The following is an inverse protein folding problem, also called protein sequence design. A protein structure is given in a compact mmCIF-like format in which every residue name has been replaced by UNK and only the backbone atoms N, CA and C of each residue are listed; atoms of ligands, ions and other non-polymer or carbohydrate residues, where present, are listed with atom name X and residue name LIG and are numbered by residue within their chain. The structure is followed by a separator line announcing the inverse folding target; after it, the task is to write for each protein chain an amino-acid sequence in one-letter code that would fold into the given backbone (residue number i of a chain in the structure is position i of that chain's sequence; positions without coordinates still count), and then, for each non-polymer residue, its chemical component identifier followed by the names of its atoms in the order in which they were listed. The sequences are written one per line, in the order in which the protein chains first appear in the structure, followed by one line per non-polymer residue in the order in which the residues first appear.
data_IF_083849535991
#
_entry.id   IF_083849535991
#
_cell.length_a   1.000
_cell.length_b   1.000
_cell.length_c   1.000
_cell.angle_alpha   90.00
_cell.angle_beta   90.00
_cell.angle_gamma   90.00
#
_symmetry.space_group_name_H-M   'P 1'
#
loop_
_entity.id
_entity.type
_entity.pdbx_description
1 polymer ?
#
# COMPACT_ATOMS: atom_id res chain seq x y z
N UNK A 1 -22.50 3.46 -2.72
CA UNK A 1 -22.23 4.79 -1.70
C UNK A 1 -23.05 4.72 -0.24
N UNK A 2 -22.86 3.44 0.82
CA UNK A 2 -23.91 3.51 2.06
C UNK A 2 -23.50 5.30 2.85
N UNK A 3 -23.89 5.66 3.37
CA UNK A 3 -23.61 6.45 4.93
C UNK A 3 -22.33 6.60 5.51
N UNK A 4 -21.90 4.90 5.96
CA UNK A 4 -21.21 4.88 6.59
C UNK A 4 -19.35 4.53 5.96
N UNK A 5 -19.74 4.04 4.84
CA UNK A 5 -18.57 4.34 3.47
C UNK A 5 -18.22 6.08 3.30
N UNK A 6 -19.49 6.78 3.37
CA UNK A 6 -19.30 8.26 3.16
C UNK A 6 -19.06 8.99 4.32
N UNK A 7 -18.82 8.73 5.48
CA UNK A 7 -18.29 9.28 7.03
C UNK A 7 -17.31 8.58 7.07
N UNK A 8 -16.75 7.39 6.79
CA UNK A 8 -15.06 7.62 7.02
C UNK A 8 -14.31 7.88 5.22
N UNK A 9 -14.72 8.15 4.49
CA UNK A 9 -14.10 9.12 3.21
C UNK A 9 -14.25 10.80 4.41
N UNK A 10 -15.03 11.20 4.82
CA UNK A 10 -15.22 12.67 5.18
C UNK A 10 -13.72 12.60 6.31
N UNK A 11 -13.71 11.31 7.17
CA UNK A 11 -12.81 11.50 8.25
C UNK A 11 -11.45 11.58 8.17
N UNK A 12 -11.21 10.94 6.53
CA UNK A 12 -9.45 10.93 5.76
C UNK A 12 -9.77 12.27 5.19
N UNK A 13 -10.60 12.43 4.46
CA UNK A 13 -10.41 13.81 4.21
C UNK A 13 -9.89 14.89 5.18
N UNK A 14 -10.62 14.86 6.60
CA UNK A 14 -10.42 15.94 7.52
C UNK A 14 -8.97 15.28 8.68
N UNK A 15 -7.81 14.82 7.96
CA UNK A 15 -7.06 14.25 8.85
C UNK A 15 -7.39 13.59 9.88
N UNK A 16 -8.05 12.70 9.64
CA UNK A 16 -8.21 11.33 10.99
C UNK A 16 -8.93 12.07 11.87
N UNK A 17 -9.76 13.71 11.66
CA UNK A 17 -10.67 14.09 12.71
C UNK A 17 -12.07 13.81 12.71
N UNK A 18 -12.04 13.16 13.59
CA UNK A 18 -13.83 12.36 13.95
C UNK A 18 -14.79 13.70 14.02
N UNK A 19 -15.74 13.30 13.63
CA UNK A 19 -16.63 14.37 13.82
C UNK A 19 -17.55 14.06 15.40
N UNK A 20 -18.08 15.00 16.11
CA UNK A 20 -18.63 14.89 17.27
C UNK A 20 -20.19 14.30 17.01
N UNK A 21 -20.67 13.69 18.21
CA UNK A 21 -21.42 13.20 18.30
C UNK A 21 -23.42 13.85 17.11
N UNK A 22 -22.71 14.97 17.42
CA UNK A 22 -24.22 15.66 16.83
C UNK A 22 -23.93 16.21 15.60
N UNK A 23 -22.84 16.30 15.18
CA UNK A 23 -22.24 16.66 13.85
C UNK A 23 -21.98 15.03 12.94
N UNK A 24 -21.81 14.35 13.19
CA UNK A 24 -22.19 12.22 12.83
C UNK A 24 -23.53 12.49 12.67
N UNK A 25 -24.91 12.82 13.59
CA UNK A 25 -25.64 12.75 13.59
C UNK A 25 -26.62 13.17 12.48
N UNK A 26 -26.03 14.71 12.09
CA UNK A 26 -26.50 15.15 11.30
C UNK A 26 -26.37 15.18 10.07
N UNK A 27 -24.83 14.80 9.93
CA UNK A 27 -24.44 13.79 8.68
C UNK A 27 -24.93 12.76 8.20
N UNK A 28 -25.69 11.87 8.95
CA UNK A 28 -25.88 10.63 8.94
C UNK A 28 -27.48 10.84 8.38
N UNK A 29 -28.24 11.70 8.88
CA UNK A 29 -29.63 12.21 8.72
C UNK A 29 -29.56 12.75 7.62
N UNK A 30 -28.90 14.02 7.26
CA UNK A 30 -28.99 14.60 6.22
C UNK A 30 -28.70 13.51 4.76
N UNK A 31 -27.70 12.60 4.65
CA UNK A 31 -27.79 11.88 3.88
C UNK A 31 -28.95 10.95 3.28
N UNK A 32 -29.50 10.80 4.69
CA UNK A 32 -30.84 10.16 4.16
C UNK A 32 -32.09 11.42 3.93
N UNK A 33 -31.94 12.38 3.32
CA UNK A 33 -32.82 13.76 2.96
C UNK A 33 -33.25 14.31 4.38
N UNK A 34 -33.36 13.47 5.54
CA UNK A 34 -33.85 14.25 6.34
C UNK A 34 -34.13 15.96 6.97
N UNK A 35 -34.47 16.80 7.18
CA UNK A 35 -34.92 18.06 7.41
C UNK A 35 -34.30 18.25 8.95
N UNK A 36 -33.80 19.28 9.56
CA UNK A 36 -33.01 19.70 10.53
C UNK A 36 -34.77 19.75 11.67
N UNK A 37 -35.85 19.78 11.27
CA UNK A 37 -36.83 19.84 11.90
C UNK A 37 -37.12 18.31 12.60
N UNK A 38 -36.79 17.32 11.34
CA UNK A 38 -36.88 15.96 11.51
C UNK A 38 -35.98 15.47 12.21
N UNK A 39 -34.53 15.58 12.31
CA UNK A 39 -33.72 15.43 13.19
C UNK A 39 -33.13 15.93 14.54
N UNK A 40 -34.23 17.28 14.86
CA UNK A 40 -34.90 17.28 15.82
C UNK A 40 -35.72 16.52 16.89
N UNK A 41 -36.86 16.44 16.01
CA UNK A 41 -38.15 15.93 16.34
C UNK A 41 -37.57 14.20 16.94
N UNK A 42 -36.54 13.85 15.81
CA UNK A 42 -36.24 12.41 16.47
C UNK A 42 -35.03 12.26 17.54
N UNK A 43 -34.41 13.47 17.99
CA UNK A 43 -33.04 13.26 18.84
C UNK A 43 -33.52 14.12 20.08
N UNK A 44 -32.29 14.18 20.80
CA UNK A 44 -32.76 14.93 22.34
C UNK A 44 -32.25 16.42 22.21
N UNK A 45 -31.61 16.96 20.88
CA UNK A 45 -31.52 18.34 20.41
C UNK A 45 -32.23 19.11 20.32
N UNK A 46 -32.15 20.12 20.42
CA UNK A 46 -33.37 21.29 19.79
C UNK A 46 -32.62 21.88 18.22
N UNK A 47 -33.63 22.28 17.21
CA UNK A 47 -33.52 22.68 16.48
C UNK A 47 -32.77 23.48 15.89
N UNK A 48 -32.08 24.82 16.36
CA UNK A 48 -31.53 26.01 16.72
C UNK A 48 -29.82 25.53 16.84
N UNK A 49 -29.66 24.55 17.83
CA UNK A 49 -28.68 23.54 18.14
C UNK A 49 -28.24 22.33 16.71
N UNK A 50 -28.73 21.92 16.00
CA UNK A 50 -28.93 20.76 15.05
C UNK A 50 -28.43 22.00 13.93
N UNK A 51 -29.45 22.99 13.92
CA UNK A 51 -29.03 23.91 12.74
C UNK A 51 -27.70 24.56 12.78
N UNK A 52 -27.21 25.07 13.97
CA UNK A 52 -25.48 25.40 14.13
C UNK A 52 -24.41 24.42 13.95
N UNK A 53 -25.20 23.04 14.31
CA UNK A 53 -24.18 22.44 14.28
C UNK A 53 -23.70 21.50 12.67
N UNK A 54 -24.89 22.06 11.84
CA UNK A 54 -24.89 21.73 10.04
C UNK A 54 -24.74 22.59 9.97
N UNK A 55 -24.35 23.98 9.96
CA UNK A 55 -23.89 25.34 9.20
C UNK A 55 -22.82 24.66 9.65
N UNK A 56 -21.52 24.70 10.73
CA UNK A 56 -20.54 24.18 11.22
C UNK A 56 -19.75 23.23 10.68
N UNK A 57 -20.27 22.12 10.32
CA UNK A 57 -20.44 20.98 9.32
C UNK A 57 -20.03 21.44 8.12
N UNK A 58 -21.03 22.04 7.45
CA UNK A 58 -20.75 22.21 5.55
C UNK A 58 -19.47 23.17 5.27
N UNK A 59 -19.27 23.96 7.03
CA UNK A 59 -18.52 25.22 6.49
C UNK A 59 -17.33 23.87 6.52
N UNK A 60 -17.20 23.03 7.23
CA UNK A 60 -15.75 22.22 7.33
C UNK A 60 -15.63 21.66 6.27
N UNK A 61 -16.23 20.86 6.32
CA UNK A 61 -16.66 19.80 4.76
C UNK A 61 -15.62 20.85 3.40
N UNK A 62 -16.90 22.09 3.44
CA UNK A 62 -16.29 22.94 2.31
C UNK A 62 -15.12 23.34 2.14
N UNK A 63 -14.39 23.67 3.79
CA UNK A 63 -12.94 23.86 3.18
C UNK A 63 -12.23 22.37 2.95
N UNK A 64 -12.57 21.27 3.68
CA UNK A 64 -11.44 20.04 3.05
C UNK A 64 -11.38 19.73 2.20
N UNK A 65 -12.76 19.91 1.32
CA UNK A 65 -12.75 19.28 -0.37
C UNK A 65 -12.54 20.42 -1.02
N UNK A 66 -12.02 21.70 -0.73
CA UNK A 66 -12.02 22.45 -1.48
C UNK A 66 -13.35 22.92 -2.82
N UNK A 67 -14.45 22.44 -2.34
CA UNK A 67 -15.90 22.79 -2.97
C UNK A 67 -16.74 23.26 -2.17
N UNK A 68 -17.93 24.40 -2.38
CA UNK A 68 -18.93 24.50 -1.66
C UNK A 68 -19.54 23.00 -1.13
N UNK A 69 -19.50 23.00 0.36
CA UNK A 69 -20.46 21.73 0.11
C UNK A 69 -21.82 22.02 1.01
N UNK A 70 -22.83 21.63 1.09
CA UNK A 70 -24.30 21.91 1.28
C UNK A 70 -24.97 20.15 1.85
N UNK A 71 -26.15 20.38 1.91
CA UNK A 71 -26.51 19.62 2.86
C UNK A 71 -27.21 18.34 1.79
N UNK A 72 -27.67 19.15 0.35
CA UNK A 72 -28.07 18.15 -1.01
C UNK A 72 -27.13 17.68 -2.00
N UNK A 73 -25.97 18.71 -2.31
CA UNK A 73 -25.03 18.71 -2.83
C UNK A 73 -24.12 17.76 -2.20
N UNK A 74 -23.86 17.32 -1.16
CA UNK A 74 -22.69 16.15 -0.02
C UNK A 74 -22.43 15.16 -1.30
N UNK A 75 -23.59 14.28 -1.41
CA UNK A 75 -23.45 12.94 -2.33
C UNK A 75 -22.72 13.61 -3.53
N UNK A 76 -23.14 14.39 -4.07
CA UNK A 76 -22.56 14.82 -5.38
C UNK A 76 -20.91 15.20 -5.77
N UNK A 77 -20.59 15.98 -4.03
CA UNK A 77 -19.33 16.38 -4.13
C UNK A 77 -18.54 15.39 -3.95
N UNK A 78 -18.60 14.36 -2.79
CA UNK A 78 -18.08 12.60 -2.36
C UNK A 78 -17.90 12.08 -3.69
N UNK A 79 -18.73 12.10 -4.67
CA UNK A 79 -18.79 11.80 -5.60
C UNK A 79 -17.81 12.04 -6.78
N UNK A 80 -17.32 13.36 -6.76
CA UNK A 80 -16.95 14.24 -7.93
C UNK A 80 -15.63 14.29 -7.28
N UNK A 81 -15.29 14.50 -5.88
CA UNK A 81 -13.55 14.08 -5.02
C UNK A 81 -13.37 12.69 -5.67
N UNK A 82 -14.22 11.45 -5.52
CA UNK A 82 -13.41 10.35 -5.69
C UNK A 82 -13.13 10.16 -7.36
N UNK A 83 -13.60 10.80 -8.20
CA UNK A 83 -13.45 10.77 -9.60
C UNK A 83 -11.91 11.67 -9.36
N UNK A 84 -11.98 12.73 -9.10
CA UNK A 84 -10.76 13.51 -9.19
C UNK A 84 -9.69 12.98 -8.73
N UNK A 85 -9.90 12.50 -7.27
CA UNK A 85 -8.70 11.08 -7.11
C UNK A 85 -8.23 10.09 -8.00
N UNK A 86 -9.39 9.40 -8.38
CA UNK A 86 -9.46 8.66 -9.29
C UNK A 86 -9.05 8.82 -10.63
N UNK A 87 -9.70 10.14 -11.32
CA UNK A 87 -8.56 10.59 -12.48
C UNK A 87 -6.74 10.99 -11.99
N UNK A 88 -6.74 11.56 -10.96
CA UNK A 88 -4.89 11.94 -10.55
C UNK A 88 -4.62 10.74 -10.42
N UNK A 89 -5.02 9.41 -9.54
CA UNK A 89 -4.79 8.11 -9.63
C UNK A 89 -4.33 7.76 -11.08
N UNK A 90 -5.10 7.87 -12.03
CA UNK A 90 -5.36 7.62 -13.49
C UNK A 90 -3.87 8.09 -14.07
N UNK A 91 -3.19 8.81 -13.91
CA UNK A 91 -1.78 9.60 -14.12
C UNK A 91 -1.07 9.28 -12.99
N UNK A 92 -1.11 8.29 -11.84
CA UNK A 92 -0.17 7.86 -10.74
C UNK A 92 -0.34 6.61 -11.20
N UNK A 93 0.01 5.43 -12.25
CA UNK A 93 -0.38 4.19 -12.10
C UNK A 93 0.93 3.69 -11.33
N UNK A 94 0.07 2.93 -10.17
CA UNK A 94 1.05 2.40 -9.36
C UNK A 94 0.66 1.17 -9.88
N UNK A 95 1.48 0.13 -10.37
CA UNK A 95 1.36 -1.04 -10.65
C UNK A 95 1.27 -2.01 -8.99
N UNK A 96 0.09 -1.73 -8.70
CA UNK A 96 -0.15 -2.62 -7.78
C UNK A 96 -0.41 -4.20 -8.11
N UNK A 97 0.20 -4.75 -7.91
CA UNK A 97 0.74 -6.40 -7.88
C UNK A 97 -0.12 -6.86 -6.56
N UNK A 98 -1.15 -7.19 -6.87
CA UNK A 98 -2.17 -7.92 -5.77
C UNK A 98 -1.99 -9.53 -5.85
N UNK A 99 -1.14 -9.99 -6.72
CA UNK A 99 -0.94 -11.50 -6.88
C UNK A 99 -1.17 -12.39 -5.16
N UNK A 100 -1.34 -12.95 -4.91
CA UNK A 100 -1.56 -13.61 -3.68
C UNK A 100 -2.09 -13.16 -2.52
N UNK A 101 -2.90 -11.76 -2.42
CA UNK A 101 -3.61 -10.99 -1.53
C UNK A 101 -4.63 -11.76 -0.93
N UNK A 102 -4.69 -12.49 0.28
CA UNK A 102 -6.11 -12.50 0.76
C UNK A 102 -7.01 -11.86 1.12
N UNK A 103 -7.96 -11.69 -0.33
CA UNK A 103 -9.02 -10.56 0.24
C UNK A 103 -10.34 -11.14 0.52
N UNK A 104 -10.12 -12.48 0.95
CA UNK A 104 -11.45 -13.03 2.01
C UNK A 104 -11.90 -11.49 3.25
N UNK A 105 -13.27 -11.54 3.08
CA UNK A 105 -14.14 -10.48 3.76
C UNK A 105 -13.06 -8.67 3.88
N UNK A 106 -12.76 -8.70 2.51
CA UNK A 106 -12.71 -7.12 2.37
C UNK A 106 -13.59 -6.76 1.61
N UNK A 107 -14.00 -5.55 2.19
CA UNK A 107 -15.37 -5.01 1.15
C UNK A 107 -14.37 -4.02 0.45
N UNK A 108 -14.68 -4.91 -1.21
CA UNK A 108 -14.22 -4.16 -2.41
C UNK A 108 -14.83 -2.88 -3.33
N UNK A 109 -16.13 -2.81 -2.24
CA UNK A 109 -17.34 -2.36 -2.74
C UNK A 109 -16.95 -0.90 -3.69
N UNK A 110 -15.88 -0.31 -2.91
CA UNK A 110 -15.49 0.97 -3.85
C UNK A 110 -13.90 1.42 -4.15
N UNK A 111 -13.03 0.14 -4.08
CA UNK A 111 -11.53 -0.44 -4.67
C UNK A 111 -11.69 0.08 -6.33
N UNK A 112 -11.07 1.32 -6.33
CA UNK A 112 -10.53 1.18 -8.32
C UNK A 112 -9.55 0.54 -8.01
N UNK A 113 -9.50 -0.50 -8.77
CA UNK A 113 -8.67 -2.12 -9.23
C UNK A 113 -8.01 -1.86 -10.21
N UNK A 114 -8.62 -0.47 -11.05
CA UNK A 114 -7.88 -0.56 -12.71
C UNK A 114 -6.48 -0.44 -12.69
N UNK A 115 -5.65 -1.34 -13.66
CA UNK A 115 -4.65 -1.40 -13.65
C UNK A 115 -3.34 -2.35 -12.14
N UNK A 116 -4.57 -2.99 -11.55
CA UNK A 116 -3.86 -4.42 -10.61
C UNK A 116 -3.61 -5.81 -11.83
N UNK A 117 -2.35 -6.13 -11.01
CA UNK A 117 -2.40 -7.32 -11.66
C UNK A 117 -2.77 -8.32 -10.36
N UNK A 118 -3.95 -8.94 -11.12
CA UNK A 118 -4.73 -10.22 -10.39
C UNK A 118 -4.41 -11.67 -10.34
N UNK A 119 -3.44 -12.08 -10.44
CA UNK A 119 -2.64 -14.03 -10.33
C UNK A 119 -3.58 -14.63 -10.04
N UNK A 120 -4.54 -15.57 -10.47
CA UNK A 120 -5.33 -16.32 -9.79
C UNK A 120 -5.19 -17.28 -8.89
N UNK A 121 -3.96 -17.99 -8.18
CA UNK A 121 -3.97 -18.49 -7.38
C UNK A 121 -4.80 -18.67 -5.96
N UNK A 122 -5.15 -17.73 -5.10
CA UNK A 122 -5.55 -17.45 -4.17
C UNK A 122 -7.10 -16.59 -4.16
N UNK A 123 -8.03 -16.04 -5.04
CA UNK A 123 -9.01 -15.10 -4.78
C UNK A 123 -9.74 -16.35 -4.71
N UNK A 124 -10.18 -16.58 -2.78
CA UNK A 124 -11.55 -17.15 -2.35
C UNK A 124 -12.41 -15.72 -1.99
N UNK A 125 -12.92 -15.30 -3.13
CA UNK A 125 -14.18 -15.02 -3.27
C UNK A 125 -15.69 -15.42 -2.18
N UNK A 126 -15.38 -16.66 -2.21
CA UNK A 126 -16.51 -17.19 -1.44
C UNK A 126 -17.45 -16.72 -0.57
N UNK A 127 -17.18 -15.53 0.21
CA UNK A 127 -18.01 -14.71 0.65
C UNK A 127 -17.81 -13.03 0.14
N UNK A 128 -17.96 -12.65 -0.80
CA UNK A 128 -18.11 -11.38 -1.41
C UNK A 128 -19.56 -11.34 -1.72
N UNK A 129 -20.27 -10.73 -0.89
CA UNK A 129 -21.75 -10.41 -1.13
C UNK A 129 -21.59 -9.76 -2.70
N UNK A 130 -22.48 -10.25 -3.02
CA UNK A 130 -22.52 -10.15 -4.95
C UNK A 130 -22.41 -8.46 -4.51
N UNK A 131 -22.04 -7.58 -5.49
CA UNK A 131 -21.90 -6.41 -5.67
C UNK A 131 -20.51 -5.99 -7.05
N UNK A 132 -21.64 -6.31 -8.09
CA UNK A 132 -19.99 -5.42 -9.48
C UNK A 132 -18.91 -4.53 -8.98
N UNK A 133 -17.78 -4.98 -9.34
CA UNK A 133 -16.86 -4.18 -8.84
C UNK A 133 -16.08 -4.04 -10.78
N UNK A 134 -15.76 -2.91 -11.07
CA UNK A 134 -15.50 -2.61 -12.34
C UNK A 134 -14.18 -3.44 -12.78
N UNK A 135 -14.41 -4.43 -12.90
CA UNK A 135 -12.51 -5.06 -13.44
C UNK A 135 -12.36 -4.47 -15.04
N UNK A 136 -12.61 -3.59 -15.55
CA UNK A 136 -12.24 -2.91 -16.65
C UNK A 136 -10.66 -2.52 -16.83
N UNK A 137 -10.07 -3.37 -17.48
CA UNK A 137 -8.53 -3.87 -17.08
C UNK A 137 -8.00 -4.68 -16.37
N UNK A 138 -8.26 -5.40 -15.51
CA UNK A 138 -7.63 -5.94 -14.70
C UNK A 138 -7.02 -7.19 -15.69
N UNK A 139 -5.73 -7.75 -15.98
CA UNK A 139 -5.13 -9.11 -16.75
C UNK A 139 -5.17 -10.26 -15.56
N UNK A 140 -6.47 -11.12 -16.12
CA UNK A 140 -6.23 -12.23 -15.51
C UNK A 140 -5.29 -13.45 -16.16
N UNK A 141 -4.58 -13.97 -15.72
CA UNK A 141 -3.56 -15.01 -15.66
C UNK A 141 -4.18 -16.37 -15.73
N UNK A 142 -4.76 -17.04 -16.83
CA UNK A 142 -5.16 -18.34 -16.67
C UNK A 142 -3.94 -19.41 -16.39
N UNK A 143 -3.81 -19.89 -14.71
CA UNK A 143 -3.20 -20.95 -14.74
C UNK A 143 -4.06 -22.11 -14.41
N UNK A 144 -4.24 -22.58 -16.21
CA UNK A 144 -4.81 -23.64 -16.78
C UNK A 144 -3.38 -24.63 -17.26
N UNK A 145 -2.88 -25.61 -17.26
CA UNK A 145 -2.52 -26.62 -17.05
C UNK A 145 -1.26 -27.25 -15.94
N UNK A 146 -1.42 -28.17 -14.69
CA UNK A 146 -0.41 -28.99 -14.71
C UNK A 146 -1.06 -30.54 -15.22
N UNK A 147 -0.45 -31.38 -16.17
CA UNK A 147 0.31 -32.24 -15.57
C UNK A 147 0.54 -33.16 -16.84
N UNK A 148 2.05 -33.66 -16.76
CA UNK A 148 2.47 -34.99 -17.22
C UNK A 148 3.34 -34.76 -18.56
N UNK A 149 4.03 -35.30 -18.74
CA UNK A 149 5.50 -36.27 -19.60
C UNK A 149 5.44 -35.78 -20.92
N UNK A 150 7.45 -35.36 -20.83
CA UNK A 150 8.07 -35.66 -22.27
C UNK A 150 7.93 -35.09 -23.32
N UNK A 151 9.30 -34.16 -24.18
CA UNK A 151 9.38 -34.41 -25.17
C UNK A 151 10.18 -33.06 -25.96
N UNK A 152 11.02 -32.90 -26.01
CA UNK A 152 11.75 -31.94 -27.23
C UNK A 152 11.39 -31.13 -27.66
N UNK A 153 12.41 -29.69 -27.64
CA UNK A 153 12.07 -29.10 -29.02
C UNK A 153 11.89 -27.24 -28.66
N UNK A 154 12.63 -26.66 -28.45
CA UNK A 154 12.96 -25.13 -29.13
C UNK A 154 11.83 -24.20 -29.60
N UNK A 155 11.83 -22.90 -29.75
CA UNK A 155 12.69 -21.68 -29.55
C UNK A 155 12.13 -20.35 -29.54
N UNK A 156 12.49 -19.73 -29.01
CA UNK A 156 12.60 -18.44 -28.82
C UNK A 156 11.18 -17.35 -29.07
N UNK A 157 11.08 -16.62 -28.24
CA UNK A 157 11.39 -15.38 -27.87
C UNK A 157 10.72 -14.83 -26.63
N UNK A 158 11.03 -13.94 -25.76
CA UNK A 158 11.17 -13.04 -25.01
C UNK A 158 10.01 -12.13 -24.70
N UNK A 159 9.22 -12.09 -23.61
CA UNK A 159 9.24 -11.21 -22.98
C UNK A 159 9.97 -11.57 -21.11
N UNK A 160 10.50 -10.94 -20.67
CA UNK A 160 10.90 -10.35 -19.12
C UNK A 160 9.96 -10.85 -18.85
N UNK A 161 9.01 -11.45 -18.30
CA UNK A 161 7.91 -11.58 -17.22
C UNK A 161 8.92 -11.45 -15.62
N UNK A 162 8.73 -10.40 -15.22
CA UNK A 162 9.78 -10.00 -13.91
C UNK A 162 8.86 -11.06 -12.43
N UNK A 163 9.83 -11.89 -12.63
CA UNK A 163 9.13 -13.20 -11.64
C UNK A 163 9.59 -12.94 -9.86
N UNK A 164 8.42 -12.46 -9.32
CA UNK A 164 8.45 -12.01 -8.30
C UNK A 164 8.73 -13.01 -7.48
N UNK A 165 9.50 -13.26 -6.20
CA UNK A 165 9.32 -14.65 -5.48
C UNK A 165 8.89 -14.29 -3.67
N UNK A 166 8.15 -14.97 -3.28
CA UNK A 166 7.52 -14.94 -2.36
C UNK A 166 8.13 -15.28 -0.80
N UNK A 167 8.04 -15.18 0.46
CA UNK A 167 8.00 -15.50 1.40
C UNK A 167 7.31 -14.65 2.67
N UNK A 168 7.12 -15.74 3.17
CA UNK A 168 6.28 -14.90 4.64
C UNK A 168 5.83 -13.80 4.74
N UNK A 169 4.53 -14.01 3.54
CA UNK A 169 3.94 -12.08 3.42
C UNK A 169 4.84 -11.41 2.67
N UNK A 170 5.89 -11.59 2.36
CA UNK A 170 7.27 -10.49 1.80
C UNK A 170 7.22 -10.95 0.59
N UNK A 171 7.56 -9.95 -0.65
CA UNK A 171 7.94 -10.02 -1.28
C UNK A 171 9.43 -9.27 -2.52
N UNK A 172 9.65 -10.24 -2.77
CA UNK A 172 11.50 -10.00 -3.27
C UNK A 172 11.55 -10.21 -4.69
N UNK A 173 13.16 -9.70 -5.39
CA UNK A 173 12.92 -9.25 -6.70
C UNK A 173 14.25 -10.43 -7.99
N UNK A 174 14.36 -11.75 -6.17
CA UNK A 174 15.31 -12.88 -6.36
C UNK A 174 15.29 -13.73 -5.64
N UNK A 175 15.27 -15.02 -6.45
CA UNK A 175 15.50 -16.31 -5.07
C UNK A 175 16.41 -15.86 -4.28
N UNK A 176 17.54 -15.44 -4.75
CA UNK A 176 18.55 -15.04 -3.87
C UNK A 176 18.36 -14.04 -2.50
N UNK A 177 17.77 -12.92 -2.37
CA UNK A 177 17.10 -12.34 -1.82
C UNK A 177 15.99 -13.23 -0.79
N UNK A 178 15.30 -13.94 -1.24
CA UNK A 178 14.81 -15.38 -0.39
C UNK A 178 15.67 -15.67 0.39
N UNK A 179 16.83 -16.55 0.47
CA UNK A 179 17.64 -16.77 0.85
C UNK A 179 17.99 -16.31 1.27
N UNK A 180 18.55 -15.32 1.94
CA UNK A 180 19.29 -13.88 2.76
C UNK A 180 18.14 -13.62 3.74
N UNK A 181 16.57 -13.66 2.98
CA UNK A 181 15.38 -13.16 3.95
C UNK A 181 15.44 -14.15 5.06
N UNK A 182 15.45 -15.73 4.97
CA UNK A 182 15.87 -16.56 5.55
C UNK A 182 16.42 -17.17 6.06
N UNK A 183 18.19 -16.88 5.93
CA UNK A 183 18.89 -16.69 7.18
C UNK A 183 18.80 -15.71 7.95
N UNK A 184 18.70 -14.36 7.45
CA UNK A 184 18.56 -13.22 8.67
C UNK A 184 17.60 -14.08 9.68
N UNK A 185 16.15 -14.44 9.60
CA UNK A 185 15.22 -15.12 10.12
C UNK A 185 15.86 -16.27 11.30
N UNK A 186 16.13 -16.85 10.65
CA UNK A 186 16.85 -18.11 10.88
C UNK A 186 17.83 -17.01 12.51
N UNK A 187 18.91 -16.33 12.01
CA UNK A 187 19.72 -15.86 13.00
C UNK A 187 18.86 -14.92 13.83
N UNK A 188 17.34 -15.42 13.96
CA UNK A 188 16.57 -13.92 14.44
C UNK A 188 16.67 -12.49 14.69
N UNK A 189 17.36 -12.21 13.41
CA UNK A 189 17.62 -10.60 13.37
C UNK A 189 16.56 -9.46 12.89
N UNK A 190 16.28 -8.66 13.65
CA UNK A 190 15.98 -7.48 12.77
C UNK A 190 15.54 -7.19 11.24
N UNK A 191 15.13 -7.24 10.50
CA UNK A 191 15.41 -6.87 9.22
C UNK A 191 14.00 -6.28 8.20
N UNK A 192 14.75 -5.35 7.42
CA UNK A 192 13.50 -4.56 7.03
C UNK A 192 13.59 -4.34 5.06
N UNK A 193 13.22 -5.80 4.19
CA UNK A 193 13.20 -5.99 3.19
C UNK A 193 12.44 -4.42 1.86
N UNK A 194 13.11 -4.13 0.88
CA UNK A 194 12.46 -2.92 0.01
C UNK A 194 11.92 -1.87 0.77
N UNK A 195 13.62 -1.60 1.55
CA UNK A 195 13.11 -0.13 2.78
C UNK A 195 13.55 1.17 1.90
N UNK A 196 11.91 1.79 1.03
CA UNK A 196 12.01 2.89 0.78
C UNK A 196 13.07 4.10 1.71
N UNK A 197 14.42 4.65 1.37
CA UNK A 197 14.74 5.93 1.66
C UNK A 197 14.62 7.02 0.61
N UNK A 198 14.29 8.50 1.70
CA UNK A 198 14.57 9.35 0.84
C UNK A 198 15.43 10.34 1.22
N UNK A 199 16.17 10.32 0.07
CA UNK A 199 18.02 11.01 0.34
C UNK A 199 17.88 12.58 -0.54
N UNK A 200 19.20 13.22 -0.86
CA UNK A 200 19.18 14.41 -1.01
C UNK A 200 20.71 14.25 -1.91
N UNK A 201 20.90 13.78 -2.95
CA UNK A 201 21.62 13.91 -3.68
C UNK A 201 21.73 15.40 -4.38
N UNK A 202 23.24 15.52 -4.86
CA UNK A 202 23.93 16.40 -5.87
C UNK A 202 22.94 17.14 -6.95
N UNK A 203 21.92 15.64 -7.32
CA UNK A 203 20.78 15.59 -8.60
C UNK A 203 19.88 16.27 -7.98
N UNK A 204 19.24 16.40 -6.90
CA UNK A 204 18.22 16.55 -6.19
C UNK A 204 17.84 15.89 -5.19
N UNK A 205 16.46 16.02 -4.95
CA UNK A 205 15.77 14.68 -3.78
C UNK A 205 15.39 13.30 -4.55
N UNK A 206 15.50 12.25 -4.02
CA UNK A 206 15.60 10.86 -4.79
C UNK A 206 15.62 9.90 -3.81
N UNK A 207 14.44 8.67 -4.26
CA UNK A 207 14.31 7.37 -3.63
C UNK A 207 15.43 6.57 -4.07
N UNK A 208 15.38 5.56 -2.38
CA UNK A 208 16.50 4.90 -2.89
C UNK A 208 15.66 3.69 -1.90
N UNK A 209 15.93 2.60 -3.18
CA UNK A 209 15.62 1.19 -2.33
C UNK A 209 16.54 -0.03 -2.07
N UNK A 210 17.62 0.20 -1.25
CA UNK A 210 18.14 -0.96 -0.63
C UNK A 210 17.22 -2.49 -0.58
N UNK A 211 18.36 -3.28 -1.08
CA UNK A 211 17.21 -4.85 -0.82
C UNK A 211 17.04 -5.11 0.80
N UNK A 212 18.08 -5.22 1.94
CA UNK A 212 17.88 -5.66 3.05
C UNK A 212 18.03 -4.15 4.24
N UNK A 213 17.37 -3.54 4.64
CA UNK A 213 18.13 -2.55 5.63
C UNK A 213 17.22 -3.63 7.57
N UNK A 214 18.97 -4.14 7.81
CA UNK A 214 19.20 -4.45 9.22
C UNK A 214 19.32 -3.78 10.42
N UNK A 215 18.91 -4.63 11.34
CA UNK A 215 19.07 -3.67 12.49
C UNK A 215 19.65 -4.99 13.49
N UNK A 216 20.93 -4.47 14.13
CA UNK A 216 21.56 -5.78 14.76
C UNK A 216 22.51 -5.10 15.81
N UNK A 217 22.33 -5.01 17.50
CA UNK A 217 22.93 -4.85 18.67
C UNK A 217 23.04 -3.00 18.64
N UNK A 218 22.01 -2.18 18.05
CA UNK A 218 22.10 -1.54 18.23
C UNK A 218 22.12 -0.40 16.89
N UNK A 219 23.14 -1.03 16.08
CA UNK A 219 23.43 -0.65 14.66
C UNK A 219 22.39 -0.90 13.52
N UNK A 220 22.51 0.02 12.14
CA UNK A 220 22.03 -0.08 10.95
C UNK A 220 23.09 -0.44 10.25
N UNK A 221 22.19 -1.14 9.20
CA UNK A 221 23.49 -1.83 8.21
C UNK A 221 22.66 -2.32 6.89
N UNK A 222 23.29 -2.28 5.62
CA UNK A 222 22.44 -2.59 4.21
C UNK A 222 22.55 -3.42 3.69
N UNK A 223 22.03 -4.65 3.54
CA UNK A 223 22.90 -5.18 2.72
C UNK A 223 22.38 -5.26 1.26
N UNK A 224 22.98 -5.10 0.09
CA UNK A 224 22.51 -5.26 -1.70
C UNK A 224 22.77 -6.46 -1.97
N UNK A 225 21.83 -7.43 -2.21
CA UNK A 225 21.79 -8.97 -3.58
C UNK A 225 22.09 -8.26 -5.30
N UNK A 226 23.16 -8.12 -5.70
CA UNK A 226 23.55 -7.95 -7.10
C UNK A 226 22.93 -6.41 -7.49
N UNK A 227 22.82 -5.48 -6.38
CA UNK A 227 22.81 -4.31 -6.67
C UNK A 227 24.04 -3.23 -7.25
N UNK A 228 24.04 -2.59 -8.17
CA UNK A 228 24.84 -1.77 -8.42
C UNK A 228 25.62 -0.82 -7.68
N UNK A 229 26.71 -0.30 -7.42
CA UNK A 229 27.81 0.15 -6.36
C UNK A 229 27.56 1.48 -6.59
N UNK A 230 26.95 2.26 -6.11
CA UNK A 230 26.92 3.59 -6.20
C UNK A 230 27.44 4.14 -4.91
N UNK A 231 28.73 4.79 -4.86
CA UNK A 231 29.67 5.49 -4.61
C UNK A 231 28.83 6.50 -3.51
N UNK A 232 28.49 7.61 -3.84
CA UNK A 232 27.86 8.55 -3.82
C UNK A 232 26.41 8.31 -2.93
N UNK A 233 25.75 7.32 -2.92
CA UNK A 233 24.73 7.08 -2.59
C UNK A 233 25.32 6.38 -1.14
N UNK A 234 26.11 5.52 -1.05
CA UNK A 234 26.45 4.96 0.06
C UNK A 234 27.47 5.78 1.23
N UNK A 235 28.19 6.61 0.60
CA UNK A 235 28.52 8.05 1.40
C UNK A 235 27.69 9.15 1.76
N UNK A 236 26.42 9.09 1.57
CA UNK A 236 25.56 9.80 1.88
C UNK A 236 24.75 9.19 3.00
N UNK A 237 24.68 7.98 2.77
CA UNK A 237 23.74 6.89 3.73
C UNK A 237 24.91 6.55 5.09
N UNK A 238 26.46 6.39 5.01
CA UNK A 238 26.78 6.50 5.87
C UNK A 238 26.92 7.65 6.49
N UNK A 239 26.74 8.83 6.24
CA UNK A 239 26.59 10.21 7.02
C UNK A 239 25.60 10.46 7.35
N UNK A 240 24.60 9.53 7.26
CA UNK A 240 23.30 9.79 8.10
C UNK A 240 23.72 8.60 9.05
N UNK A 241 24.28 7.88 9.63
CA UNK A 241 24.26 6.63 10.58
C UNK A 241 23.88 5.24 10.13
N UNK A 242 24.41 5.21 8.75
CA UNK A 242 24.25 3.64 8.13
C UNK A 242 25.69 3.17 8.06
N UNK A 243 26.52 2.62 9.19
CA UNK A 243 28.03 2.53 8.84
C UNK A 243 28.11 1.71 8.30
N UNK A 244 27.69 0.83 7.69
CA UNK A 244 28.06 -0.87 7.06
C UNK A 244 26.87 -0.48 5.89
N UNK A 245 27.80 -0.81 4.61
CA UNK A 245 26.53 -0.95 3.33
C UNK A 245 27.50 -2.32 2.84
N UNK A 246 26.98 -3.07 1.96
CA UNK A 246 27.74 -4.18 1.40
C UNK A 246 26.83 -5.00 0.61
N UNK A 247 27.67 -4.95 -0.61
CA UNK A 247 26.77 -5.34 -1.66
C UNK A 247 27.71 -7.26 -2.08
N UNK A 248 26.69 -7.93 -2.69
CA UNK A 248 26.89 -9.63 -2.25
C UNK A 248 26.45 -9.87 -3.52
N UNK A 249 27.11 -10.41 -4.69
CA UNK A 249 26.55 -11.39 -5.70
C UNK A 249 25.32 -12.31 -5.58
N UNK A 250 24.73 -12.23 -6.50
CA UNK A 250 23.21 -13.44 -6.48
C UNK A 250 23.64 -14.85 -6.39
N UNK A 251 24.72 -15.13 -7.04
CA UNK A 251 25.09 -16.50 -6.44
C UNK A 251 25.66 -17.04 -5.31
N UNK A 252 26.50 -16.16 -4.79
CA UNK A 252 27.35 -15.99 -3.40
C UNK A 252 25.49 -16.34 -2.32
N UNK A 253 24.69 -15.16 -2.21
CA UNK A 253 23.60 -15.51 -1.76
C UNK A 253 22.99 -16.20 -1.90
N UNK A 254 22.99 -17.18 -3.04
CA UNK A 254 22.06 -18.25 -3.35
C UNK A 254 22.78 -19.42 -2.93
N UNK A 255 23.73 -19.77 -3.11
CA UNK A 255 24.63 -21.07 -2.57
C UNK A 255 25.13 -20.95 -1.08
N UNK A 256 25.49 -19.69 -0.16
CA UNK A 256 25.88 -19.80 1.41
C UNK A 256 25.06 -18.48 1.58
N UNK A 257 23.84 -18.17 1.83
CA UNK A 257 23.29 -17.30 2.48
C UNK A 257 23.54 -17.12 4.27
N UNK A 258 23.55 -18.07 4.92
CA UNK A 258 23.78 -18.17 6.03
C UNK A 258 25.37 -17.39 6.39
N UNK A 259 26.07 -17.85 6.18
CA UNK A 259 27.47 -17.56 5.90
C UNK A 259 27.24 -15.85 5.60
N UNK A 260 26.85 -15.52 4.65
CA UNK A 260 27.00 -13.75 4.51
C UNK A 260 26.49 -12.71 5.58
N UNK A 261 24.93 -13.52 5.74
CA UNK A 261 24.66 -12.85 7.19
C UNK A 261 25.51 -13.39 8.21
N UNK A 262 25.68 -14.06 8.40
CA UNK A 262 27.08 -14.02 9.86
C UNK A 262 27.83 -13.23 9.62
N UNK A 263 29.14 -13.42 8.66
CA UNK A 263 29.90 -11.90 8.74
C UNK A 263 29.45 -11.07 8.35
N UNK A 264 28.06 -10.31 7.45
CA UNK A 264 27.49 -9.32 7.83
C UNK A 264 27.23 -8.85 8.98
N UNK A 265 26.64 -9.22 9.98
CA UNK A 265 26.25 -9.03 11.48
C UNK A 265 27.58 -9.24 12.28
N UNK A 266 28.78 -9.78 11.88
CA UNK A 266 29.98 -9.85 12.81
C UNK A 266 30.89 -8.40 12.33
N UNK A 267 30.64 -8.21 10.70
CA UNK A 267 30.90 -6.55 10.44
C UNK A 267 29.88 -5.27 11.08
N UNK A 268 28.97 -5.51 11.15
CA UNK A 268 28.04 -4.70 11.84
C UNK A 268 28.35 -4.09 13.23
N UNK A 269 28.39 -5.64 13.75
CA UNK A 269 28.99 -5.70 15.85
C UNK A 269 30.14 -4.85 15.55
N UNK A 270 31.27 -5.03 14.89
CA UNK A 270 32.54 -3.77 15.39
C UNK A 270 32.45 -2.64 14.68
N UNK A 271 31.52 -1.71 14.40
CA UNK A 271 31.53 -0.47 13.73
C UNK A 271 31.50 0.65 15.20
#
# INVERSE_FOLDING_TARGET
MTVDEALELVEIVLNYQRLNKVQELVFRQSWEGRSYKEIAGSSEYEYDYIKDAGAKLWKLLSQAFGEKVKKDNLPSVIKRYLRQTQVNSRNHIIEVNLSGANLSGATLSVADLSGARLCANNLNLSDSDSCQGDLTGTIICDDNFDSTENGDKQEIQNNSEEQFYHWNDLQFRSEAEVKIAEALDRANVLFFPNSKARLTTTEGRENQEPDFLIFHKGKWGILEVDGEVDQERDRILQSHGIPIIQHYDSTSCSEQPDLIVQQFLEMLSQV
#
